data_IF_728099708328
#
_entry.id   IF_728099708328
#
_cell.length_a   1.000
_cell.length_b   1.000
_cell.length_c   1.000
_cell.angle_alpha   90.00
_cell.angle_beta   90.00
_cell.angle_gamma   90.00
#
_symmetry.space_group_name_H-M   'P 1'
#
loop_
_entity.id
_entity.type
_entity.pdbx_description
1 polymer ?
#
# COMPACT_ATOMS: atom_id res chain seq x y z
N UNK A 1 -34.76 -10.83 9.69
CA UNK A 1 -34.64 -9.64 9.06
C UNK A 1 -33.26 -9.59 9.86
N UNK A 2 -32.38 -10.51 8.90
CA UNK A 2 -30.03 -10.85 9.40
C UNK A 2 -29.87 -9.57 9.16
N UNK A 3 -29.39 -9.09 9.43
CA UNK A 3 -28.29 -7.59 9.31
C UNK A 3 -27.09 -7.88 8.71
N UNK A 4 -27.97 -7.40 6.95
CA UNK A 4 -27.13 -7.55 6.08
C UNK A 4 -26.20 -6.17 7.05
N UNK A 5 -24.92 -5.76 7.27
CA UNK A 5 -24.36 -4.97 7.41
C UNK A 5 -23.05 -4.92 6.20
N UNK A 6 -23.42 -4.08 5.19
CA UNK A 6 -22.62 -4.02 3.96
C UNK A 6 -21.24 -3.24 3.78
N UNK A 7 -20.92 -4.06 4.90
CA UNK A 7 -19.39 -3.17 5.08
C UNK A 7 -18.23 -4.28 5.01
N UNK A 8 -18.20 -5.10 4.66
CA UNK A 8 -17.51 -6.27 4.20
C UNK A 8 -15.72 -5.50 4.09
N UNK A 9 -15.33 -5.50 5.12
CA UNK A 9 -13.95 -4.81 5.03
C UNK A 9 -13.04 -6.25 4.21
N UNK A 10 -11.89 -5.35 3.30
CA UNK A 10 -10.75 -6.31 2.45
C UNK A 10 -10.36 -7.45 3.67
N UNK A 11 -10.44 -8.41 3.30
CA UNK A 11 -9.95 -9.74 4.59
C UNK A 11 -8.23 -9.16 4.84
N UNK A 12 -7.69 -9.69 6.28
CA UNK A 12 -6.43 -9.59 6.11
C UNK A 12 -5.92 -8.30 7.49
N UNK A 13 -4.92 -7.61 7.81
CA UNK A 13 -4.55 -7.09 8.29
C UNK A 13 -3.48 -7.51 9.37
N UNK A 14 -2.81 -6.58 10.64
CA UNK A 14 -2.22 -6.57 11.36
C UNK A 14 -2.29 -5.59 12.43
N UNK A 15 -2.29 -5.81 13.86
CA UNK A 15 -2.69 -5.11 14.35
C UNK A 15 -1.24 -4.75 15.35
N UNK A 16 -0.13 -5.48 14.81
CA UNK A 16 1.50 -4.67 15.48
C UNK A 16 1.09 -2.95 14.92
N UNK A 17 1.95 -2.73 15.81
CA UNK A 17 2.38 -1.10 15.09
C UNK A 17 3.26 -1.17 14.20
N UNK A 18 3.27 -1.08 13.21
CA UNK A 18 4.86 -0.67 11.91
C UNK A 18 4.97 0.71 12.10
N UNK A 19 6.52 1.02 12.57
CA UNK A 19 6.71 2.89 12.02
C UNK A 19 6.51 3.24 10.58
N UNK A 20 6.13 3.97 10.66
CA UNK A 20 5.90 4.82 9.07
C UNK A 20 6.99 5.14 8.24
N UNK A 21 8.06 5.28 9.22
CA UNK A 21 9.32 5.73 8.67
C UNK A 21 10.25 4.49 9.11
N UNK A 22 11.23 4.15 8.58
CA UNK A 22 12.43 3.12 8.57
C UNK A 22 13.80 3.44 8.20
N UNK A 23 15.07 4.18 8.68
CA UNK A 23 16.17 4.00 8.36
C UNK A 23 16.56 2.86 7.82
N UNK A 24 17.55 3.02 7.13
CA UNK A 24 18.64 1.88 6.45
C UNK A 24 19.56 2.51 6.52
N UNK A 25 20.85 1.35 6.79
CA UNK A 25 22.61 1.92 6.16
C UNK A 25 22.60 1.75 4.76
N UNK A 26 22.11 2.54 3.94
CA UNK A 26 22.18 2.50 2.29
C UNK A 26 22.26 4.10 1.76
N UNK A 27 22.78 4.43 1.08
CA UNK A 27 22.78 5.65 0.29
C UNK A 27 21.62 6.24 -0.17
N UNK A 28 20.98 7.05 -0.39
CA UNK A 28 19.67 7.47 -1.20
C UNK A 28 19.60 6.61 -2.87
N UNK A 29 20.93 6.53 -3.31
CA UNK A 29 20.73 6.33 -4.70
C UNK A 29 20.10 5.55 -4.52
N UNK A 30 20.95 4.04 -3.30
CA UNK A 30 20.68 2.28 -3.42
C UNK A 30 19.70 2.26 -3.40
N UNK A 31 18.55 3.31 -2.45
CA UNK A 31 17.42 3.14 -1.50
C UNK A 31 16.54 2.99 -2.82
N UNK A 32 16.81 4.56 -3.39
CA UNK A 32 16.14 4.92 -4.58
C UNK A 32 15.64 4.07 -5.35
N UNK A 33 16.49 3.15 -5.68
CA UNK A 33 16.57 1.93 -6.79
C UNK A 33 16.02 1.22 -6.27
N UNK A 34 16.28 0.68 -5.01
CA UNK A 34 15.72 -0.18 -4.22
C UNK A 34 14.03 -0.44 -3.88
N UNK A 35 13.43 0.75 -3.92
CA UNK A 35 12.13 1.17 -3.38
C UNK A 35 11.54 0.46 -4.65
N UNK A 36 12.21 1.49 -5.88
CA UNK A 36 11.66 1.11 -7.18
C UNK A 36 11.50 -0.34 -7.63
N UNK A 37 12.20 -1.17 -7.37
CA UNK A 37 12.54 -2.46 -7.54
C UNK A 37 11.70 -3.50 -6.94
N UNK A 38 11.22 -3.22 -5.38
CA UNK A 38 10.51 -3.11 -4.48
C UNK A 38 8.88 -3.66 -5.05
N UNK A 39 8.80 -2.05 -5.26
CA UNK A 39 7.44 -1.33 -5.85
C UNK A 39 6.85 -2.21 -7.26
N UNK A 40 8.08 -2.65 -8.11
CA UNK A 40 8.24 -3.45 -9.35
C UNK A 40 7.64 -5.31 -9.49
N UNK A 41 8.43 -5.63 -8.47
CA UNK A 41 8.13 -7.14 -8.01
C UNK A 41 6.56 -7.78 -7.47
N UNK A 42 6.44 -6.68 -6.58
CA UNK A 42 4.74 -6.40 -6.14
C UNK A 42 4.22 -6.01 -7.43
N UNK A 43 4.59 -6.05 -8.51
CA UNK A 43 3.76 -5.44 -9.58
C UNK A 43 2.28 -3.76 -8.89
N UNK A 44 2.95 -3.05 -8.90
CA UNK A 44 2.37 -1.71 -8.55
C UNK A 44 2.83 -1.14 -9.91
N UNK A 45 2.28 -0.29 -10.51
CA UNK A 45 2.74 0.59 -11.39
C UNK A 45 2.66 1.87 -10.53
N UNK A 46 3.99 3.06 -10.87
CA UNK A 46 4.29 4.05 -10.02
C UNK A 46 4.89 5.07 -10.90
N UNK A 47 4.70 6.10 -10.24
CA UNK A 47 5.24 7.38 -10.60
C UNK A 47 5.87 7.89 -9.75
N UNK A 48 7.78 7.64 -10.52
CA UNK A 48 9.14 8.09 -9.06
C UNK A 48 9.16 9.74 -9.97
N UNK A 49 9.02 10.41 -8.22
CA UNK A 49 9.37 11.99 -9.18
C UNK A 49 10.90 12.31 -7.81
N UNK A 50 11.65 11.94 -8.41
CA UNK A 50 13.29 11.82 -8.10
C UNK A 50 13.64 13.44 -7.22
N UNK A 51 12.93 14.47 -7.92
CA UNK A 51 13.24 16.28 -7.07
C UNK A 51 12.80 16.16 -5.78
N UNK A 52 11.60 15.90 -5.49
CA UNK A 52 10.91 15.62 -4.13
C UNK A 52 11.16 14.27 -3.16
N UNK A 53 11.97 13.49 -3.76
CA UNK A 53 12.24 12.32 -3.36
C UNK A 53 10.93 11.50 -3.19
N UNK A 54 9.54 11.41 -3.96
CA UNK A 54 8.45 11.05 -3.63
C UNK A 54 7.97 9.73 -4.77
N UNK A 55 7.48 8.68 -4.67
CA UNK A 55 7.38 8.02 -5.57
C UNK A 55 5.74 7.40 -4.75
N UNK A 56 4.91 7.78 -5.94
CA UNK A 56 3.14 7.81 -5.98
C UNK A 56 2.83 6.30 -6.48
N UNK A 57 1.85 5.44 -6.29
CA UNK A 57 1.38 4.44 -7.37
C UNK A 57 0.27 4.54 -7.79
N UNK A 58 0.04 4.05 -8.86
CA UNK A 58 -1.72 3.77 -9.26
C UNK A 58 -2.38 3.28 -8.19
N UNK A 59 -3.92 3.22 -8.76
CA UNK A 59 -4.64 2.32 -6.86
C UNK A 59 -4.50 0.99 -7.79
N UNK A 60 -3.95 0.30 -6.87
CA UNK A 60 -4.00 -1.40 -6.70
C UNK A 60 -4.82 -1.85 -6.25
N UNK A 61 -5.88 -2.58 -7.08
CA UNK A 61 -7.27 -3.45 -6.23
C UNK A 61 -6.62 -4.22 -5.29
N UNK A 62 -7.42 -4.33 -3.86
CA UNK A 62 -7.38 -4.86 -2.81
C UNK A 62 -8.07 -6.38 -3.17
N UNK A 63 -7.59 -7.41 -2.86
CA UNK A 63 -8.09 -9.30 -2.73
C UNK A 63 -8.81 -8.95 -4.44
N UNK A 64 -9.16 -10.60 -4.38
CA UNK A 64 -9.94 -11.29 -5.50
C UNK A 64 -10.85 -10.73 -6.45
N UNK A 65 -10.14 -9.95 -7.61
CA UNK A 65 -11.35 -9.97 -8.66
C UNK A 65 -12.61 -10.77 -8.16
N UNK A 66 -12.21 -11.82 -8.56
CA UNK A 66 -13.70 -12.70 -8.64
C UNK A 66 -14.34 -13.15 -7.65
N UNK A 67 -14.14 -12.71 -5.96
CA UNK A 67 -14.72 -12.15 -4.87
C UNK A 67 -15.09 -10.73 -4.89
N UNK A 68 -14.59 -10.07 -5.11
CA UNK A 68 -15.09 -8.48 -5.93
C UNK A 68 -16.12 -8.43 -6.30
N UNK A 69 -16.76 -9.50 -7.45
CA UNK A 69 -17.88 -9.18 -8.37
C UNK A 69 -19.11 -9.64 -7.56
N UNK A 70 -18.74 -10.44 -6.34
CA UNK A 70 -19.87 -11.47 -5.81
C UNK A 70 -20.18 -10.38 -4.57
N UNK A 71 -19.69 -9.56 -4.04
CA UNK A 71 -19.93 -8.35 -2.70
C UNK A 71 -19.90 -7.20 -3.21
N UNK A 72 -19.77 -6.86 -4.37
CA UNK A 72 -20.62 -5.13 -4.81
C UNK A 72 -19.35 -4.17 -4.36
N UNK A 73 -18.55 -4.50 -3.75
CA UNK A 73 -17.48 -3.73 -3.47
C UNK A 73 -16.41 -4.01 -4.37
N UNK A 74 -15.35 -3.08 -4.77
CA UNK A 74 -13.96 -2.84 -5.06
C UNK A 74 -13.15 -2.21 -4.19
N UNK A 75 -12.25 -2.49 -3.25
CA UNK A 75 -11.49 -2.07 -2.80
C UNK A 75 -10.30 -1.83 -3.59
N UNK A 76 -9.12 -0.35 -3.03
CA UNK A 76 -8.17 -0.14 -3.90
C UNK A 76 -7.29 0.17 -3.08
N UNK A 77 -5.90 0.35 -2.82
CA UNK A 77 -4.84 1.38 -2.35
C UNK A 77 -4.05 1.71 -3.23
N UNK A 78 -3.98 3.15 -2.85
CA UNK A 78 -2.55 4.03 -3.58
C UNK A 78 -1.91 4.34 -2.39
N UNK A 79 -0.44 3.90 -2.74
CA UNK A 79 0.84 3.81 -1.64
C UNK A 79 1.73 4.86 -2.20
N UNK A 80 2.14 5.46 -0.94
CA UNK A 80 2.83 6.83 -1.42
C UNK A 80 4.25 6.88 -0.74
N UNK A 81 5.56 6.48 -1.23
CA UNK A 81 6.38 6.15 -0.65
C UNK A 81 7.33 7.57 -0.48
N UNK A 82 8.23 8.33 0.14
CA UNK A 82 9.38 9.44 0.02
C UNK A 82 10.22 8.58 0.67
N UNK A 83 11.14 8.75 -0.46
CA UNK A 83 13.04 8.65 -0.05
C UNK A 83 13.62 9.61 0.75
N UNK A 84 13.94 9.97 1.95
CA UNK A 84 15.06 11.16 2.48
C UNK A 84 16.30 10.81 3.19
N UNK A 85 17.30 11.33 2.21
CA UNK A 85 18.37 10.13 2.42
C UNK A 85 19.00 9.25 2.61
N UNK A 86 18.83 8.31 3.61
CA UNK A 86 18.82 7.10 4.42
C UNK A 86 17.72 6.53 5.38
N UNK A 87 16.70 7.38 4.65
CA UNK A 87 14.71 7.04 5.71
C UNK A 87 13.91 6.77 4.30
N UNK A 88 13.26 5.67 4.95
CA UNK A 88 12.31 5.32 3.98
C UNK A 88 10.38 6.01 4.48
N UNK A 89 9.66 6.24 4.01
CA UNK A 89 8.38 6.81 4.77
C UNK A 89 7.32 6.24 4.00
N UNK A 90 6.30 5.43 4.51
CA UNK A 90 5.40 4.52 3.23
C UNK A 90 4.19 5.04 4.22
N UNK A 91 3.27 5.34 3.50
CA UNK A 91 1.49 5.34 3.68
C UNK A 91 0.71 4.74 2.58
N UNK A 92 -0.06 4.52 2.83
CA UNK A 92 -0.96 3.74 1.91
C UNK A 92 -2.70 4.67 2.53
N UNK A 93 -3.36 4.97 0.82
CA UNK A 93 -4.56 5.20 0.91
C UNK A 93 -5.23 4.62 0.06
N UNK A 94 -6.79 4.39 1.23
CA UNK A 94 -7.69 3.01 0.19
C UNK A 94 -8.71 3.67 0.34
N UNK A 95 -9.56 3.36 -1.21
CA UNK A 95 -10.40 3.91 -1.63
C UNK A 95 -11.73 2.25 -1.97
N UNK A 96 -12.74 2.40 -0.98
CA UNK A 96 -13.99 1.64 -1.67
C UNK A 96 -15.21 2.06 -2.78
N UNK A 97 -14.83 1.46 -3.57
CA UNK A 97 -15.89 1.94 -4.81
C UNK A 97 -17.00 0.60 -4.93
N UNK A 98 -18.48 1.52 -4.65
CA UNK A 98 -19.40 0.34 -4.70
C UNK A 98 -19.93 0.15 -5.44
N UNK A 99 -20.34 -0.92 -5.87
CA UNK A 99 -21.85 -0.61 -7.54
C UNK A 99 -23.26 -0.23 -6.89
N UNK A 100 -23.45 -0.06 -5.65
CA UNK A 100 -24.74 0.21 -5.17
C UNK A 100 -25.00 1.61 -4.42
N UNK A 101 -23.45 2.20 -4.40
CA UNK A 101 -23.51 3.88 -4.14
C UNK A 101 -22.49 4.52 -5.36
N UNK A 102 -23.25 5.51 -5.99
CA UNK A 102 -22.47 6.12 -7.01
C UNK A 102 -21.48 7.10 -6.37
N UNK A 103 -20.39 6.90 -5.50
CA UNK A 103 -19.69 7.59 -4.87
C UNK A 103 -18.04 6.66 -4.35
N UNK A 104 -17.14 7.04 -4.41
CA UNK A 104 -15.69 6.49 -3.61
C UNK A 104 -15.65 6.96 -2.61
N UNK A 105 -15.38 5.89 -1.52
CA UNK A 105 -15.51 6.43 0.10
C UNK A 105 -13.97 5.90 0.08
N UNK A 106 -13.34 7.12 0.65
CA UNK A 106 -12.24 7.05 1.26
C UNK A 106 -11.93 6.28 2.55
N UNK A 107 -11.12 5.36 2.98
CA UNK A 107 -11.37 4.42 4.23
C UNK A 107 -10.12 4.86 4.49
N UNK A 108 -10.04 4.74 6.00
CA UNK A 108 -8.93 4.43 7.02
C UNK A 108 -9.08 3.04 7.69
N UNK A 109 -8.08 2.60 6.60
CA UNK A 109 -7.79 1.39 7.07
C UNK A 109 -6.48 0.53 7.69
N UNK A 110 -6.30 1.03 9.17
CA UNK A 110 -5.00 1.40 9.52
C UNK A 110 -3.81 -0.39 9.50
N UNK A 111 -4.84 -1.44 10.21
CA UNK A 111 -4.26 -2.86 10.03
C UNK A 111 -3.91 -3.18 8.70
N UNK A 112 -4.34 -2.87 7.45
CA UNK A 112 -4.33 -3.24 6.27
C UNK A 112 -3.17 -2.25 5.88
N UNK A 113 -3.06 -1.26 5.89
CA UNK A 113 -1.69 -0.22 6.02
C UNK A 113 -0.61 -1.24 6.63
N UNK A 114 -0.90 -1.06 7.64
CA UNK A 114 0.42 -1.86 8.89
C UNK A 114 0.80 -3.18 7.96
N UNK A 115 0.15 -4.23 7.32
CA UNK A 115 0.14 -5.26 6.91
C UNK A 115 1.17 -4.69 5.37
N UNK A 116 0.60 -4.00 4.75
CA UNK A 116 1.43 -3.48 3.60
C UNK A 116 2.84 -2.98 3.57
N UNK A 117 2.63 -2.13 4.66
CA UNK A 117 4.15 -1.12 5.09
C UNK A 117 4.80 -2.69 5.85
N UNK A 118 4.37 -3.57 6.27
CA UNK A 118 5.33 -4.43 6.97
C UNK A 118 6.36 -5.44 5.68
N UNK A 119 5.18 -5.78 4.82
CA UNK A 119 5.62 -6.72 3.96
C UNK A 119 6.49 -5.54 2.85
N UNK A 120 6.31 -4.60 3.02
CA UNK A 120 7.06 -3.59 1.97
C UNK A 120 8.85 -3.47 2.33
N UNK A 121 8.59 -3.15 4.15
CA UNK A 121 9.82 -3.13 4.86
C UNK A 121 10.63 -4.36 4.36
N UNK A 122 10.10 -5.12 4.92
CA UNK A 122 10.60 -7.18 4.86
C UNK A 122 11.45 -6.90 3.34
N UNK A 123 10.52 -6.77 2.39
CA UNK A 123 10.92 -6.97 0.62
C UNK A 123 12.58 -6.08 0.56
N UNK A 124 11.99 -4.50 1.01
CA UNK A 124 13.09 -3.92 0.90
C UNK A 124 14.23 -4.11 1.95
N UNK A 125 14.18 -4.47 2.88
CA UNK A 125 15.18 -5.00 3.85
C UNK A 125 15.96 -6.49 2.66
N UNK A 126 15.14 -7.07 2.87
CA UNK A 126 15.81 -8.50 2.26
C UNK A 126 16.77 -7.78 0.53
N UNK A 127 16.42 -7.05 -0.27
CA UNK A 127 16.51 -6.59 -1.49
C UNK A 127 18.13 -5.58 -1.00
N UNK A 128 18.03 -4.74 0.00
CA UNK A 128 19.10 -4.08 0.64
C UNK A 128 20.34 -4.73 1.21
N UNK A 129 20.17 -6.13 1.65
CA UNK A 129 21.23 -7.23 2.23
C UNK A 129 22.05 -7.73 1.00
N UNK A 130 21.26 -8.16 -0.29
CA UNK A 130 22.05 -8.38 -1.62
C UNK A 130 22.65 -7.69 -2.15
#
# INVERSE_FOLDING_TARGET
>A
MSELTGSAKPEGGVTETVPVTKKYQASHEKLWKAVQDVLDDQGYFFTPDSASGRIKTDPKVLGDPKKVAMFGAIYSAVVQIKVDGSSVSYKARFNKQSNVVMGGELLEYPEKENELRKEFFAALESRLRR
#
